data_IF_357107903650
#
_entry.id   IF_357107903650
#
_cell.length_a   1.000
_cell.length_b   1.000
_cell.length_c   1.000
_cell.angle_alpha   90.00
_cell.angle_beta   90.00
_cell.angle_gamma   90.00
#
_symmetry.space_group_name_H-M   'P 1'
#
loop_
_entity.id
_entity.type
_entity.pdbx_description
1 polymer ?
#
# COMPACT_ATOMS: atom_id res chain seq x y z
N UNK A 1 35.09 -14.46 8.24
CA UNK A 1 34.29 -14.90 9.86
C UNK A 1 34.11 -13.76 10.55
N UNK A 2 32.86 -13.40 10.29
CA UNK A 2 31.97 -13.26 10.30
C UNK A 2 31.21 -12.89 11.22
N UNK A 3 30.05 -11.37 10.72
CA UNK A 3 28.85 -11.44 11.33
C UNK A 3 28.35 -9.88 11.18
N UNK A 4 27.60 -9.84 10.10
CA UNK A 4 26.68 -8.90 10.31
C UNK A 4 25.21 -9.48 9.88
N UNK A 5 24.17 -8.76 10.18
CA UNK A 5 23.74 -7.32 10.77
C UNK A 5 22.65 -7.47 11.73
N UNK A 6 22.19 -6.20 12.20
CA UNK A 6 21.04 -5.78 12.87
C UNK A 6 21.01 -4.41 12.40
N UNK A 7 20.43 -3.81 11.09
CA UNK A 7 20.11 -2.42 11.10
C UNK A 7 18.67 -2.31 12.09
N UNK A 8 18.88 -1.92 12.94
CA UNK A 8 17.96 -1.37 14.03
C UNK A 8 17.78 0.22 13.18
N UNK A 9 15.93 0.09 12.56
CA UNK A 9 15.52 0.78 11.87
C UNK A 9 14.66 1.44 12.92
N UNK A 10 15.32 2.38 13.85
CA UNK A 10 14.16 3.01 14.88
C UNK A 10 14.21 4.49 14.09
N UNK A 11 12.95 4.63 13.56
CA UNK A 11 12.20 5.78 13.19
C UNK A 11 11.33 6.50 13.73
N UNK A 12 10.85 7.20 14.23
CA UNK A 12 9.52 7.82 14.77
C UNK A 12 9.08 9.29 14.08
N UNK A 13 8.18 9.46 13.34
CA UNK A 13 6.88 10.30 13.64
C UNK A 13 5.74 10.34 12.30
N UNK A 14 4.59 10.48 12.97
CA UNK A 14 3.11 11.65 12.41
C UNK A 14 3.02 11.16 11.05
N UNK A 15 2.55 9.69 10.74
CA UNK A 15 2.13 8.57 9.63
C UNK A 15 1.58 7.71 10.42
N UNK A 16 0.78 8.04 11.30
CA UNK A 16 0.41 6.74 12.42
C UNK A 16 0.50 4.87 12.10
N UNK A 17 1.56 4.66 13.36
CA UNK A 17 2.08 3.29 12.73
C UNK A 17 0.81 2.38 13.42
N UNK A 18 0.28 1.47 12.39
CA UNK A 18 -1.02 0.51 13.12
C UNK A 18 0.34 -0.77 12.11
N UNK A 19 0.44 -1.45 13.18
CA UNK A 19 1.46 -2.93 12.48
C UNK A 19 -0.24 -3.96 12.94
N UNK A 20 -0.49 -4.68 11.51
CA UNK A 20 -1.77 -5.27 11.51
C UNK A 20 -1.68 -6.42 12.43
N UNK A 21 -0.98 -6.63 13.25
CA UNK A 21 -1.33 -7.46 15.11
C UNK A 21 -1.90 -6.42 15.83
N UNK A 22 -2.03 -5.36 15.59
CA UNK A 22 -3.08 -4.70 16.62
C UNK A 22 -4.28 -4.78 16.67
N UNK A 23 -4.87 -5.14 15.81
CA UNK A 23 -6.08 -4.53 15.07
C UNK A 23 -7.18 -5.12 15.96
N UNK A 24 -7.14 -6.42 16.66
CA UNK A 24 -7.52 -6.77 17.70
C UNK A 24 -7.98 -6.44 19.25
N UNK A 25 -9.48 -5.24 19.04
CA UNK A 25 -10.10 -4.78 19.96
C UNK A 25 -11.29 -4.11 19.38
N UNK A 26 -12.16 -4.31 20.03
CA UNK A 26 -13.77 -3.71 20.11
C UNK A 26 -13.24 -2.09 20.45
N UNK A 27 -12.44 -1.35 20.85
CA UNK A 27 -11.95 0.26 21.05
C UNK A 27 -11.43 0.05 19.81
N UNK A 28 -10.53 -0.06 19.26
CA UNK A 28 -9.59 0.56 18.18
C UNK A 28 -10.77 0.30 17.08
N UNK A 29 -11.80 -0.65 16.75
CA UNK A 29 -12.55 -0.52 15.44
C UNK A 29 -13.66 0.87 15.73
N UNK A 30 -14.05 1.76 16.88
CA UNK A 30 -14.35 2.50 17.16
C UNK A 30 -13.30 3.93 16.96
N UNK A 31 -12.14 3.96 17.12
CA UNK A 31 -11.04 4.82 16.70
C UNK A 31 -11.02 4.96 15.33
N UNK A 32 -10.70 3.63 14.62
CA UNK A 32 -10.66 3.56 13.25
C UNK A 32 -11.93 4.02 12.55
N UNK A 33 -13.58 3.92 12.97
CA UNK A 33 -14.38 4.32 12.57
C UNK A 33 -14.21 6.17 12.57
N UNK A 34 -13.54 6.45 13.44
CA UNK A 34 -13.81 7.87 13.80
C UNK A 34 -12.70 8.60 12.52
N UNK A 35 -11.15 7.67 12.60
CA UNK A 35 -9.88 8.62 11.50
C UNK A 35 -10.72 8.11 9.92
N UNK A 36 -10.95 6.88 10.08
CA UNK A 36 -11.73 6.06 8.56
C UNK A 36 -12.72 6.27 8.31
N UNK A 37 -14.10 7.33 8.61
CA UNK A 37 -15.56 7.15 8.44
C UNK A 37 -15.97 6.67 7.25
N UNK A 38 -15.52 6.88 6.09
CA UNK A 38 -15.43 6.53 4.66
C UNK A 38 -14.91 4.33 4.80
N UNK A 39 -14.28 4.24 5.68
CA UNK A 39 -13.76 2.67 5.47
C UNK A 39 -14.88 1.45 5.65
N UNK A 40 -14.77 0.77 4.64
CA UNK A 40 -14.91 -0.51 4.89
C UNK A 40 -14.09 -1.20 5.83
N UNK A 41 -14.48 -1.30 7.13
CA UNK A 41 -14.19 -2.18 8.34
C UNK A 41 -14.41 -3.22 8.05
N UNK A 42 -15.78 -3.56 7.48
CA UNK A 42 -15.90 -5.82 7.18
C UNK A 42 -15.03 -6.11 6.90
N UNK A 43 -14.27 -6.02 5.63
CA UNK A 43 -12.82 -6.43 5.42
C UNK A 43 -11.68 -6.26 5.76
N UNK A 44 -11.76 -6.15 6.99
CA UNK A 44 -10.51 -6.20 8.20
C UNK A 44 -10.08 -7.89 8.37
N UNK A 45 -11.19 -8.52 8.78
CA UNK A 45 -10.97 -10.17 9.06
C UNK A 45 -10.40 -10.92 7.76
N UNK A 46 -11.17 -10.03 6.34
CA UNK A 46 -10.45 -11.12 5.47
C UNK A 46 -8.87 -10.61 5.04
N UNK A 47 -8.84 -9.51 5.28
CA UNK A 47 -7.31 -8.98 4.59
C UNK A 47 -6.58 -9.61 5.86
N UNK A 48 -7.01 -9.53 7.58
CA UNK A 48 -5.59 -10.09 8.64
C UNK A 48 -6.31 -12.18 7.94
N UNK A 49 -6.76 -12.64 7.44
CA UNK A 49 -6.66 -13.71 7.00
C UNK A 49 -5.88 -14.05 5.87
N UNK A 50 -6.11 -13.35 4.88
CA UNK A 50 -5.33 -13.24 3.33
C UNK A 50 -4.23 -13.26 3.45
N UNK A 51 -3.74 -12.72 4.52
CA UNK A 51 -2.36 -11.91 4.76
C UNK A 51 -1.52 -13.05 5.49
N UNK A 52 -2.06 -13.40 7.11
CA UNK A 52 -1.25 -14.63 7.88
C UNK A 52 -1.65 -15.83 6.83
N UNK A 53 -2.11 -16.14 5.97
CA UNK A 53 -2.22 -17.11 5.13
C UNK A 53 -0.98 -17.16 4.23
N UNK A 54 -0.73 -15.86 3.46
CA UNK A 54 0.29 -15.93 2.94
C UNK A 54 1.88 -15.99 3.61
N UNK A 55 1.74 -15.08 4.99
CA UNK A 55 3.04 -15.48 5.60
C UNK A 55 3.12 -16.99 5.68
N UNK A 56 2.05 -17.69 6.32
CA UNK A 56 2.16 -19.14 7.40
C UNK A 56 2.62 -20.02 5.68
N UNK A 57 2.00 -19.59 4.66
CA UNK A 57 2.56 -20.67 3.70
C UNK A 57 4.15 -20.50 3.37
N UNK A 58 4.13 -19.22 3.41
CA UNK A 58 5.97 -18.89 3.24
C UNK A 58 6.84 -19.30 4.26
N UNK A 59 5.99 -19.04 5.46
CA UNK A 59 7.32 -20.07 6.32
C UNK A 59 7.18 -21.36 6.24
N UNK A 60 6.06 -22.22 5.40
CA UNK A 60 5.91 -23.60 5.46
C UNK A 60 6.66 -24.43 4.13
N UNK A 61 6.87 -23.16 3.23
CA UNK A 61 6.95 -23.88 2.03
C UNK A 61 8.25 -23.19 1.08
N UNK A 62 8.89 -22.28 1.72
CA UNK A 62 9.52 -20.69 1.43
C UNK A 62 8.95 -20.47 -0.36
N UNK A 63 7.53 -20.92 -0.33
CA UNK A 63 7.17 -20.07 -1.47
C UNK A 63 5.92 -18.81 -1.18
N UNK A 64 5.86 -18.49 -2.45
CA UNK A 64 4.90 -17.25 -2.50
C UNK A 64 3.79 -17.07 -2.66
N UNK A 65 2.19 -16.83 -2.22
CA UNK A 65 0.74 -16.99 -2.63
C UNK A 65 0.80 -15.78 -3.80
N UNK A 66 0.21 -15.87 -4.83
CA UNK A 66 -0.43 -14.66 -5.83
C UNK A 66 -1.35 -13.99 -5.32
N UNK A 67 -1.71 -13.53 -3.84
CA UNK A 67 -2.71 -12.40 -3.69
C UNK A 67 -2.27 -11.11 -3.16
N UNK A 68 -1.14 -11.08 -3.18
CA UNK A 68 -0.44 -9.57 -3.09
C UNK A 68 -1.24 -8.50 -3.61
N UNK A 69 -1.83 -8.43 -4.92
CA UNK A 69 -2.44 -7.97 -5.61
C UNK A 69 -4.44 -7.65 -4.70
N UNK A 70 -4.68 -8.33 -4.35
CA UNK A 70 -5.97 -8.54 -3.95
C UNK A 70 -5.61 -8.06 -2.57
N UNK A 71 -4.87 -8.00 -1.56
CA UNK A 71 -4.08 -7.53 -0.26
C UNK A 71 -3.71 -5.80 -0.62
N UNK A 72 -3.42 -5.75 -1.50
CA UNK A 72 -3.39 -4.09 -2.07
C UNK A 72 -4.52 -3.61 -1.78
N UNK A 73 -5.63 -4.17 -2.54
CA UNK A 73 -7.12 -3.82 -3.21
C UNK A 73 -7.50 -3.15 -1.30
N UNK A 74 -7.81 -4.56 -0.83
CA UNK A 74 -7.83 -4.73 0.64
C UNK A 74 -7.90 -3.26 1.26
N UNK A 75 -6.11 -3.18 1.32
CA UNK A 75 -5.92 -2.23 2.10
C UNK A 75 -6.41 -0.60 1.45
N UNK A 76 -6.49 -0.63 0.64
CA UNK A 76 -6.54 0.68 -0.01
C UNK A 76 -8.30 0.85 0.27
N UNK A 77 -9.17 -0.37 0.09
CA UNK A 77 -10.93 -0.10 0.71
C UNK A 77 -10.30 0.37 2.16
N UNK A 78 -9.80 -0.38 2.69
CA UNK A 78 -9.84 0.21 4.21
C UNK A 78 -9.08 0.96 4.70
N UNK A 79 -8.35 1.37 4.51
CA UNK A 79 -7.79 2.69 4.59
C UNK A 79 -8.25 4.04 4.16
N UNK A 80 -8.74 3.98 3.23
CA UNK A 80 -9.01 5.33 2.26
C UNK A 80 -10.69 5.31 1.70
N UNK A 81 -11.45 4.09 2.01
CA UNK A 81 -12.47 3.57 1.54
C UNK A 81 -12.77 3.62 0.41
N UNK A 82 -11.82 3.37 -0.87
CA UNK A 82 -11.39 2.97 -1.77
C UNK A 82 -12.77 2.24 -2.36
N UNK A 83 -13.21 2.70 -3.03
CA UNK A 83 -14.57 1.67 -3.87
C UNK A 83 -14.20 0.44 -5.05
N UNK A 84 -13.92 -0.94 -4.65
CA UNK A 84 -13.20 -1.54 -5.73
C UNK A 84 -14.11 -1.79 -7.01
N UNK A 85 -13.51 -1.81 -8.35
CA UNK A 85 -14.48 -2.50 -9.44
C UNK A 85 -14.79 -3.62 -9.13
N UNK A 86 -15.66 -4.46 -9.87
CA UNK A 86 -15.62 -5.47 -10.38
C UNK A 86 -14.37 -6.01 -10.80
N UNK A 87 -14.14 -7.32 -10.65
CA UNK A 87 -12.94 -8.20 -11.35
C UNK A 87 -13.47 -7.33 -13.08
N UNK A 88 -12.00 -7.50 -13.51
CA UNK A 88 -11.79 -7.33 -15.01
C UNK A 88 -12.23 -5.98 -15.51
N UNK A 89 -12.55 -5.17 -14.76
CA UNK A 89 -13.29 -3.96 -15.22
C UNK A 89 -11.93 -3.14 -15.77
N UNK A 90 -12.17 -2.51 -16.96
CA UNK A 90 -10.95 -1.88 -17.63
C UNK A 90 -10.47 -0.33 -16.60
N UNK A 91 -8.85 0.16 -16.98
CA UNK A 91 -8.77 1.17 -16.64
C UNK A 91 -8.28 1.04 -14.74
N UNK A 92 -8.84 1.29 -13.93
CA UNK A 92 -8.37 1.69 -12.76
C UNK A 92 -8.82 0.53 -12.34
N UNK A 93 -8.33 0.46 -10.87
CA UNK A 93 -8.77 -1.00 -9.70
C UNK A 93 -9.77 -0.11 -8.51
N UNK A 94 -10.44 0.75 -8.40
CA UNK A 94 -11.28 1.54 -7.77
C UNK A 94 -11.52 2.94 -7.78
N UNK A 95 -12.66 3.38 -7.24
CA UNK A 95 -12.93 4.61 -6.66
C UNK A 95 -12.96 5.32 -5.16
N UNK A 96 -12.17 6.65 -5.52
CA UNK A 96 -12.53 7.03 -4.39
C UNK A 96 -13.42 8.79 -4.20
N UNK A 97 -14.28 8.96 -4.20
CA UNK A 97 -15.37 9.89 -4.84
C UNK A 97 -15.41 10.06 -6.56
N UNK A 98 -14.93 10.76 -6.71
CA UNK A 98 -14.55 10.83 -8.13
C UNK A 98 -13.14 10.42 -8.82
N UNK A 99 -12.64 10.29 -8.09
CA UNK A 99 -10.95 10.20 -8.67
C UNK A 99 -11.62 8.59 -8.59
N UNK A 100 -10.55 7.77 -9.85
CA UNK A 100 -10.00 6.66 -10.47
C UNK A 100 -8.56 6.47 -9.67
N UNK A 101 -8.77 5.48 -9.12
CA UNK A 101 -7.26 4.71 -8.16
C UNK A 101 -7.10 3.95 -8.84
N UNK A 102 -5.55 3.72 -9.54
CA UNK A 102 -4.91 2.45 -9.42
C UNK A 102 -4.38 2.07 -8.36
N UNK A 103 -4.15 0.38 -8.31
CA UNK A 103 -3.61 -0.09 -6.89
C UNK A 103 -2.16 -0.46 -7.24
N UNK A 104 -0.84 -0.57 -6.97
CA UNK A 104 0.14 -0.97 -7.07
C UNK A 104 0.74 -1.42 -5.84
N UNK A 105 0.70 -2.54 -5.91
CA UNK A 105 1.90 -3.75 -4.52
C UNK A 105 3.48 -3.86 -4.97
N UNK A 106 3.93 -3.92 -3.83
CA UNK A 106 5.06 -4.23 -3.84
C UNK A 106 5.29 -5.54 -3.30
N UNK A 107 5.88 -6.45 -3.55
CA UNK A 107 5.73 -7.98 -3.08
C UNK A 107 6.68 -8.42 -2.02
N UNK A 108 6.68 -8.83 -0.88
CA UNK A 108 7.64 -9.35 -0.07
C UNK A 108 8.68 -9.75 -0.27
N UNK A 109 9.07 -10.28 -1.61
CA UNK A 109 9.99 -10.93 -2.05
C UNK A 109 10.94 -10.42 -3.41
N UNK A 110 10.38 -8.63 -3.30
CA UNK A 110 11.07 -7.95 -4.59
C UNK A 110 12.06 -7.45 -4.18
N UNK A 111 13.22 -7.31 -4.38
CA UNK A 111 14.74 -6.83 -3.83
C UNK A 111 14.42 -5.65 -3.89
N UNK A 112 13.45 -4.84 -4.82
CA UNK A 112 13.98 -3.32 -4.59
C UNK A 112 12.59 -3.07 -4.82
N UNK A 113 12.30 -1.74 -4.03
CA UNK A 113 10.85 -1.05 -3.75
C UNK A 113 10.96 -0.34 -5.02
N UNK A 114 10.60 -0.23 -6.58
CA UNK A 114 10.28 0.11 -7.06
C UNK A 114 8.97 -0.15 -7.77
N UNK A 115 7.66 0.27 -8.18
CA UNK A 115 6.90 0.09 -8.76
C UNK A 115 6.68 0.69 -10.31
N UNK A 116 6.52 -0.26 -11.20
CA UNK A 116 6.22 0.45 -12.37
C UNK A 116 4.53 0.73 -12.72
N UNK A 117 4.11 1.67 -13.23
CA UNK A 117 2.85 2.51 -13.46
C UNK A 117 3.01 2.68 -14.61
N UNK A 118 1.81 1.92 -15.16
CA UNK A 118 1.39 2.30 -16.92
C UNK A 118 0.32 3.79 -16.90
N UNK A 119 0.96 4.51 -17.51
CA UNK A 119 0.85 6.11 -17.49
C UNK A 119 -0.90 6.44 -18.16
N UNK A 120 -0.43 4.86 -19.64
CA UNK A 120 -1.38 5.02 -20.45
C UNK A 120 -3.09 4.81 -19.56
N UNK A 121 -3.18 4.36 -18.38
CA UNK A 121 -4.27 3.49 -17.40
C UNK A 121 -4.90 5.09 -17.40
N UNK A 122 -6.28 4.96 -17.13
CA UNK A 122 -7.13 6.12 -16.94
C UNK A 122 -7.34 6.18 -15.36
N UNK A 123 -6.40 6.47 -14.85
CA UNK A 123 -6.30 6.66 -13.18
C UNK A 123 -5.96 8.15 -12.79
N UNK A 124 -6.83 8.57 -11.77
CA UNK A 124 -6.58 10.15 -10.98
C UNK A 124 -5.32 10.63 -9.89
N UNK A 125 -5.30 9.26 -9.13
CA UNK A 125 -4.53 8.78 -7.77
C UNK A 125 -3.80 7.09 -8.31
N UNK A 126 -2.85 6.78 -7.23
CA UNK A 126 -2.41 5.76 -7.63
C UNK A 126 -2.57 5.70 -5.89
N UNK A 127 -2.53 3.87 -5.58
CA UNK A 127 -2.22 3.71 -4.38
C UNK A 127 -0.55 2.75 -4.23
N UNK A 128 0.17 3.33 -3.72
CA UNK A 128 1.27 2.24 -3.89
C UNK A 128 0.97 1.43 -2.18
N UNK A 129 1.35 0.53 -2.55
CA UNK A 129 1.18 -0.76 -1.35
C UNK A 129 2.55 -1.82 -0.62
N UNK A 130 3.12 -1.41 -0.27
CA UNK A 130 4.38 -2.27 0.73
C UNK A 130 3.92 -3.13 1.23
N UNK A 131 4.84 -4.61 0.88
CA UNK A 131 4.32 -5.82 1.95
C UNK A 131 6.09 -6.26 1.61
N UNK A 132 6.56 -5.95 3.08
CA UNK A 132 8.25 -6.35 3.16
C UNK A 132 7.99 -7.65 3.89
N UNK A 133 9.41 -8.24 4.00
CA UNK A 133 9.88 -9.88 4.21
C UNK A 133 9.22 -10.11 5.20
N UNK A 134 8.77 -9.18 6.17
CA UNK A 134 8.10 -9.44 7.85
C UNK A 134 6.33 -9.40 7.30
N UNK A 135 5.60 -9.30 6.16
CA UNK A 135 4.37 -9.28 5.89
C UNK A 135 3.48 -7.94 6.58
N UNK A 136 4.22 -7.00 7.23
CA UNK A 136 3.55 -5.79 7.50
C UNK A 136 3.56 -4.81 6.14
N UNK A 137 2.37 -4.37 6.45
CA UNK A 137 1.61 -3.26 5.12
C UNK A 137 2.11 -1.98 5.33
N UNK A 138 2.37 -1.36 4.23
CA UNK A 138 2.24 0.11 4.42
C UNK A 138 1.70 0.55 2.61
N UNK A 139 1.00 2.20 3.05
CA UNK A 139 0.49 2.42 1.40
C UNK A 139 0.16 3.84 1.35
N UNK A 140 0.90 4.04 0.49
CA UNK A 140 0.92 5.74 -0.22
C UNK A 140 -0.33 6.14 -1.10
N UNK A 141 -1.25 6.90 -1.30
CA UNK A 141 -2.11 7.56 -1.65
C UNK A 141 -1.39 8.63 -2.21
N UNK A 142 -1.18 9.10 -3.89
CA UNK A 142 -0.42 10.04 -4.85
C UNK A 142 -1.35 10.47 -5.85
N UNK A 143 -1.38 11.49 -5.48
CA UNK A 143 -2.29 12.19 -6.80
C UNK A 143 -1.60 11.98 -8.11
N UNK A 144 -1.64 11.57 -9.58
CA UNK A 144 -1.09 11.06 -10.60
C UNK A 144 -0.68 12.71 -11.30
N UNK A 145 -1.05 13.76 -11.20
CA UNK A 145 -0.15 14.82 -10.94
C UNK A 145 1.25 15.34 -10.12
N UNK A 146 1.21 14.76 -8.88
CA UNK A 146 2.19 14.96 -7.70
C UNK A 146 3.25 13.39 -8.10
N UNK A 147 2.84 12.85 -9.10
CA UNK A 147 4.37 11.07 -9.27
C UNK A 147 5.59 12.62 -9.28
N UNK A 148 6.27 11.72 -8.87
CA UNK A 148 7.64 11.91 -9.40
C UNK A 148 8.09 11.80 -10.82
N UNK A 149 8.98 12.96 -11.11
CA UNK A 149 9.40 12.93 -12.61
C UNK A 149 10.87 11.17 -12.48
N UNK A 150 10.10 10.18 -12.15
CA UNK A 150 10.90 8.67 -12.09
C UNK A 150 11.69 8.57 -14.08
N UNK A 151 12.28 7.29 -13.82
CA UNK A 151 12.91 6.71 -14.96
C UNK A 151 11.92 6.44 -15.55
N UNK A 152 11.29 6.42 -17.42
CA UNK A 152 10.67 6.15 -17.95
C UNK A 152 10.89 5.38 -18.93
N UNK A 153 10.33 3.75 -19.53
CA UNK A 153 9.94 3.49 -20.20
C UNK A 153 9.34 3.21 -21.04
N UNK A 154 9.34 4.06 -22.09
CA UNK A 154 8.14 4.07 -22.87
C UNK A 154 6.91 5.17 -22.28
N UNK A 155 5.45 4.22 -22.33
CA UNK A 155 4.32 4.67 -21.60
C UNK A 155 4.99 4.45 -20.18
N UNK A 156 5.50 3.92 -19.51
CA UNK A 156 5.84 3.20 -18.38
C UNK A 156 6.68 4.12 -17.30
N UNK A 157 6.13 4.43 -15.92
CA UNK A 157 6.64 5.17 -14.98
C UNK A 157 7.39 4.27 -13.92
N UNK A 158 9.09 4.05 -13.63
CA UNK A 158 8.88 3.25 -12.51
C UNK A 158 9.36 4.56 -11.90
N UNK A 159 9.26 4.38 -10.12
CA UNK A 159 9.05 4.96 -9.22
C UNK A 159 9.53 4.57 -8.23
N UNK A 160 10.55 4.26 -7.19
CA UNK A 160 11.13 4.18 -6.11
C UNK A 160 10.29 4.46 -5.40
N UNK A 161 9.62 3.87 -3.86
CA UNK A 161 9.01 4.10 -2.36
C UNK A 161 9.62 5.55 -2.03
N UNK A 162 10.65 5.69 -1.72
CA UNK A 162 11.45 6.37 -1.09
C UNK A 162 11.11 8.16 -2.15
N UNK A 163 11.45 7.83 -2.81
CA UNK A 163 11.19 9.24 -4.07
C UNK A 163 9.50 9.80 -3.79
N UNK A 164 8.48 8.82 -3.14
CA UNK A 164 7.08 9.06 -2.85
C UNK A 164 7.36 10.24 -1.54
N UNK A 165 8.12 9.72 -0.57
CA UNK A 165 8.68 10.58 0.44
C UNK A 165 9.04 12.28 0.41
N UNK A 166 9.58 12.44 -0.41
CA UNK A 166 10.37 13.00 -0.60
C UNK A 166 9.63 15.00 -1.04
N UNK A 167 8.82 14.52 -1.24
CA UNK A 167 7.70 16.14 -1.74
C UNK A 167 6.50 16.17 -0.94
N UNK A 168 6.49 15.64 0.28
CA UNK A 168 5.57 16.27 0.89
C UNK A 168 5.96 17.81 2.02
N UNK A 169 7.54 17.58 2.04
CA UNK A 169 7.81 18.31 2.87
C UNK A 169 8.62 19.71 1.90
N UNK A 170 8.24 19.67 0.86
CA UNK A 170 8.18 21.16 -0.17
C UNK A 170 7.12 22.26 -0.53
N UNK A 171 5.94 21.82 0.26
CA UNK A 171 4.49 22.72 0.27
C UNK A 171 4.24 23.32 1.34
N UNK A 172 5.09 22.93 2.28
CA UNK A 172 5.03 23.72 3.81
C UNK A 172 5.84 25.51 3.77
N UNK A 173 5.28 26.10 3.41
CA UNK A 173 5.95 27.92 3.33
C UNK A 173 5.31 28.54 1.87
N UNK A 174 4.26 28.92 1.54
CA UNK A 174 3.67 30.16 1.16
C UNK A 174 2.42 30.17 1.04
N UNK A 175 1.88 31.31 1.73
CA UNK A 175 0.82 31.76 2.23
C UNK A 175 0.59 31.72 3.90
#
# INVERSE_FOLDING_TARGET
MGDVPADICDGIWDGEWISWDEINQQIQYKEWRARYPNADLSLVPIFESLIGTAEEYYQLTGRHLQVYGDIGELYGAITHGIKLHRNYAQGSDGRLGNDLVEVKTITPFKSCDVVEINMDRNFSKVLIVKINCDFEVWGKLIDRKALPAGKKRGNRLCINWAQVEARRRGQSLTA
#
